data_IF_135562859665
#
_entry.id   IF_135562859665
#
_cell.length_a   1.000
_cell.length_b   1.000
_cell.length_c   1.000
_cell.angle_alpha   90.00
_cell.angle_beta   90.00
_cell.angle_gamma   90.00
#
_symmetry.space_group_name_H-M   'P 1'
#
loop_
_entity.id
_entity.type
_entity.pdbx_description
1 polymer ?
#
# COMPACT_ATOMS: atom_id res chain seq x y z
N UNK A 1 -11.94 -6.44 3.94
CA UNK A 1 -11.96 -5.42 5.31
C UNK A 1 -11.31 -6.34 6.31
N UNK A 2 -10.59 -5.22 6.73
CA UNK A 2 -9.59 -5.48 7.91
C UNK A 2 -10.01 -5.83 9.25
N UNK A 3 -10.09 -6.45 10.38
CA UNK A 3 -10.24 -6.49 11.44
C UNK A 3 -10.47 -4.98 12.20
N UNK A 4 -9.98 -4.12 12.21
CA UNK A 4 -10.45 -2.53 12.00
C UNK A 4 -11.52 -2.10 11.24
N UNK A 5 -12.17 -2.87 10.12
CA UNK A 5 -12.86 -2.07 9.39
C UNK A 5 -12.01 -2.13 7.89
N UNK A 6 -12.90 -1.30 6.73
CA UNK A 6 -12.17 -1.20 5.78
C UNK A 6 -11.06 0.17 5.62
N UNK A 7 -9.77 -0.42 5.11
CA UNK A 7 -8.56 0.19 5.12
C UNK A 7 -8.01 0.58 3.78
N UNK A 8 -7.69 1.51 3.45
CA UNK A 8 -7.09 1.60 2.27
C UNK A 8 -5.51 1.13 2.03
N UNK A 9 -4.91 0.97 1.04
CA UNK A 9 -3.78 0.31 0.55
C UNK A 9 -3.38 0.42 -0.63
N UNK A 10 -1.75 0.62 -1.11
CA UNK A 10 -1.56 1.07 -2.82
C UNK A 10 -0.84 -0.57 -2.53
N UNK A 11 -0.67 -1.01 -2.00
CA UNK A 11 -0.26 -2.97 -1.93
C UNK A 11 -1.03 -3.70 -3.36
N UNK A 12 -0.63 -4.07 -4.56
CA UNK A 12 -0.80 -4.62 -5.51
C UNK A 12 -0.49 -6.20 -5.33
N UNK A 13 0.11 -6.29 -4.59
CA UNK A 13 -0.10 -8.17 -4.19
C UNK A 13 -0.92 -8.31 -4.03
N UNK A 14 -1.82 -9.69 -4.19
CA UNK A 14 -3.05 -9.61 -3.57
C UNK A 14 -2.99 -11.54 -4.30
N UNK A 15 -3.33 -12.31 -3.70
CA UNK A 15 -3.49 -13.86 -3.79
C UNK A 15 -4.78 -14.25 -3.57
N UNK A 16 -5.11 -15.38 -4.21
CA UNK A 16 -6.54 -16.02 -4.23
C UNK A 16 -6.51 -16.98 -3.14
N UNK A 17 -7.56 -16.93 -1.85
CA UNK A 17 -7.65 -17.73 -1.33
C UNK A 17 -8.77 -19.11 -1.54
N UNK A 18 -9.02 -20.35 -0.89
CA UNK A 18 -9.66 -21.44 -1.41
C UNK A 18 -11.08 -21.49 -1.69
N UNK A 19 -11.48 -20.29 -0.67
CA UNK A 19 -12.69 -19.75 -1.25
C UNK A 19 -12.80 -18.71 -2.65
N UNK A 20 -12.05 -18.51 -3.59
CA UNK A 20 -11.90 -17.60 -4.35
C UNK A 20 -12.25 -16.39 -4.11
N UNK A 21 -11.84 -15.68 -2.85
CA UNK A 21 -11.56 -14.56 -2.46
C UNK A 21 -9.86 -13.88 -3.11
N UNK A 22 -10.06 -12.77 -3.55
CA UNK A 22 -8.83 -11.45 -3.46
C UNK A 22 -8.68 -11.39 -2.48
N UNK A 23 -7.60 -11.75 -2.02
CA UNK A 23 -7.02 -11.40 -0.33
C UNK A 23 -5.53 -10.79 -0.30
N UNK A 24 -5.22 -9.95 0.88
CA UNK A 24 -3.49 -9.67 0.94
C UNK A 24 -3.08 -11.10 1.35
N UNK A 25 -1.54 -10.87 1.38
CA UNK A 25 -0.57 -11.82 2.00
C UNK A 25 -1.03 -12.17 3.41
N UNK A 26 -1.77 -11.06 3.84
CA UNK A 26 -2.24 -11.02 4.98
C UNK A 26 -3.32 -11.88 5.88
N UNK A 27 -4.12 -11.91 4.43
CA UNK A 27 -5.54 -12.96 4.60
C UNK A 27 -6.46 -11.51 4.61
N UNK A 28 -6.28 -10.37 4.05
CA UNK A 28 -7.69 -9.48 4.49
C UNK A 28 -8.18 -9.23 2.95
N UNK A 29 -9.71 -9.55 2.88
CA UNK A 29 -10.04 -9.78 1.28
C UNK A 29 -10.07 -7.96 0.67
N UNK A 30 -9.88 -8.04 -0.55
CA UNK A 30 -10.29 -6.91 -1.07
C UNK A 30 -11.32 -6.11 -1.55
N UNK A 31 -11.64 -4.87 -1.35
CA UNK A 31 -13.45 -4.98 -1.44
C UNK A 31 -13.57 -4.15 -2.93
N UNK A 32 -14.30 -5.06 -3.72
CA UNK A 32 -15.09 -4.02 -4.43
C UNK A 32 -16.22 -3.11 -4.49
N UNK A 33 -16.63 -2.81 -5.18
CA UNK A 33 -18.13 -1.63 -5.01
C UNK A 33 -19.30 -2.49 -4.63
N UNK A 34 -19.15 -3.85 -4.75
CA UNK A 34 -20.66 -4.86 -4.62
C UNK A 34 -20.18 -5.37 -3.29
N UNK A 35 -18.61 -5.37 -2.63
CA UNK A 35 -18.38 -6.16 -1.41
C UNK A 35 -17.13 -6.76 -1.61
N UNK A 36 -16.45 -7.76 -1.06
CA UNK A 36 -15.63 -8.30 -1.25
C UNK A 36 -15.61 -9.37 -2.41
N UNK A 37 -14.06 -8.97 -3.32
CA UNK A 37 -14.45 -9.83 -4.98
C UNK A 37 -14.09 -11.05 -4.38
N UNK A 38 -14.79 -11.75 -5.54
CA UNK A 38 -14.80 -13.45 -5.23
C UNK A 38 -14.78 -13.62 -6.88
N UNK A 39 -13.19 -14.16 -7.14
CA UNK A 39 -13.42 -14.81 -8.73
C UNK A 39 -13.22 -15.94 -8.74
N UNK A 40 -13.50 -17.15 -9.86
CA UNK A 40 -12.67 -18.74 -10.15
C UNK A 40 -11.42 -18.13 -10.39
N UNK A 41 -10.66 -19.50 -10.00
CA UNK A 41 -9.37 -19.56 -9.98
C UNK A 41 -9.49 -19.48 -12.03
N UNK A 42 -8.11 -18.49 -12.57
CA UNK A 42 -8.08 -18.62 -13.83
C UNK A 42 -9.56 -18.14 -14.79
N UNK A 43 -10.32 -17.25 -13.92
CA UNK A 43 -11.36 -17.14 -15.05
C UNK A 43 -11.67 -15.33 -14.58
N UNK A 44 -10.60 -14.61 -14.60
CA UNK A 44 -10.90 -13.04 -14.36
C UNK A 44 -9.94 -12.41 -15.52
N UNK A 45 -10.36 -11.11 -15.44
CA UNK A 45 -9.49 -10.33 -16.29
C UNK A 45 -10.27 -8.99 -15.85
N UNK A 46 -8.35 -7.85 -15.40
CA UNK A 46 -8.80 -7.07 -14.43
C UNK A 46 -8.46 -5.49 -15.71
N UNK A 47 -9.52 -5.07 -16.08
CA UNK A 47 -9.12 -4.08 -16.98
C UNK A 47 -8.43 -2.90 -16.64
N UNK A 48 -8.26 -1.89 -16.90
CA UNK A 48 -7.20 -0.55 -16.52
C UNK A 48 -8.51 0.33 -15.86
N UNK A 49 -9.40 0.57 -16.21
CA UNK A 49 -10.47 1.15 -15.22
C UNK A 49 -10.95 0.64 -13.73
N UNK A 50 -10.29 -0.73 -13.42
CA UNK A 50 -10.76 -1.28 -12.64
C UNK A 50 -11.77 -2.20 -12.58
N UNK A 51 -12.41 -2.62 -13.76
CA UNK A 51 -13.28 -3.24 -13.88
C UNK A 51 -12.87 -5.16 -13.85
N UNK A 52 -13.45 -6.04 -12.95
CA UNK A 52 -13.10 -6.95 -13.22
C UNK A 52 -14.35 -7.61 -13.61
N UNK A 53 -13.93 -8.57 -14.67
CA UNK A 53 -14.56 -9.16 -16.08
C UNK A 53 -14.52 -10.65 -15.80
N UNK A 54 -15.63 -11.72 -15.94
CA UNK A 54 -15.61 -12.77 -15.74
C UNK A 54 -16.05 -13.80 -17.37
N UNK A 55 -15.40 -14.53 -17.87
CA UNK A 55 -16.21 -15.52 -18.73
C UNK A 55 -17.48 -16.21 -18.24
N UNK A 56 -18.89 -15.95 -18.73
CA UNK A 56 -19.80 -16.04 -18.43
C UNK A 56 -19.81 -17.48 -18.92
N UNK A 57 -19.29 -18.08 -19.45
CA UNK A 57 -19.15 -19.19 -20.13
C UNK A 57 -19.01 -20.93 -19.32
N UNK A 58 -17.98 -19.99 -18.26
CA UNK A 58 -17.55 -21.09 -17.21
C UNK A 58 -18.03 -20.42 -16.00
N UNK A 59 -18.58 -19.37 -15.96
CA UNK A 59 -19.27 -19.13 -14.44
C UNK A 59 -18.16 -18.67 -13.57
N UNK A 60 -19.18 -17.95 -12.41
CA UNK A 60 -18.02 -18.19 -11.33
C UNK A 60 -18.20 -19.00 -10.31
N UNK A 61 -17.97 -19.89 -10.44
CA UNK A 61 -17.75 -20.84 -9.04
C UNK A 61 -15.98 -21.16 -8.69
N UNK A 62 -15.85 -21.39 -7.26
CA UNK A 62 -14.55 -20.86 -7.03
C UNK A 62 -14.06 -22.66 -6.96
N UNK A 63 -14.63 -23.24 -7.09
CA UNK A 63 -14.07 -24.99 -6.53
C UNK A 63 -13.62 -25.47 -8.42
N UNK A 64 -14.56 -24.95 -9.48
CA UNK A 64 -14.29 -25.33 -10.45
C UNK A 64 -13.67 -24.19 -11.58
N UNK A 65 -13.01 -23.95 -10.97
CA UNK A 65 -11.44 -23.15 -11.40
C UNK A 65 -11.49 -23.74 -13.39
N UNK A 66 -10.92 -22.72 -14.18
CA UNK A 66 -9.92 -23.18 -15.52
C UNK A 66 -8.68 -22.97 -15.35
N UNK A 67 -7.84 -23.43 -16.54
CA UNK A 67 -6.51 -22.60 -16.45
C UNK A 67 -7.05 -21.53 -17.38
N UNK A 68 -6.10 -20.62 -16.83
CA UNK A 68 -5.81 -19.03 -18.07
C UNK A 68 -5.48 -19.53 -19.00
N UNK A 69 -4.50 -20.42 -19.52
CA UNK A 69 -4.14 -20.88 -20.89
C UNK A 69 -5.86 -21.04 -21.89
N UNK A 70 -6.35 -21.92 -21.57
CA UNK A 70 -7.86 -22.19 -21.63
C UNK A 70 -8.55 -21.40 -21.92
N UNK A 71 -8.64 -20.50 -21.34
CA UNK A 71 -9.93 -19.23 -20.78
C UNK A 71 -9.72 -18.29 -22.05
N UNK A 72 -10.73 -18.13 -22.87
CA UNK A 72 -10.42 -17.18 -24.40
C UNK A 72 -11.31 -16.27 -24.14
N UNK A 73 -12.33 -16.10 -23.18
CA UNK A 73 -12.83 -14.96 -22.47
C UNK A 73 -13.52 -14.29 -23.90
N UNK A 74 -14.66 -15.17 -24.45
CA UNK A 74 -15.52 -15.36 -25.47
C UNK A 74 -16.73 -14.67 -25.25
N UNK A 75 -17.36 -14.67 -23.87
CA UNK A 75 -18.62 -14.13 -23.36
C UNK A 75 -17.86 -13.52 -22.28
N UNK A 76 -17.66 -12.15 -22.28
CA UNK A 76 -17.22 -11.57 -21.40
C UNK A 76 -18.54 -10.60 -20.45
N UNK A 77 -18.62 -11.30 -19.36
CA UNK A 77 -19.53 -10.52 -18.35
C UNK A 77 -18.68 -9.69 -17.12
N UNK A 78 -19.19 -8.70 -16.96
CA UNK A 78 -19.09 -7.65 -16.15
C UNK A 78 -19.40 -8.21 -14.63
N UNK A 79 -18.68 -8.81 -13.57
CA UNK A 79 -18.64 -9.25 -12.14
C UNK A 79 -18.59 -8.32 -11.06
N UNK A 80 -17.66 -7.33 -11.02
CA UNK A 80 -17.87 -6.52 -10.20
C UNK A 80 -16.54 -5.37 -10.50
N UNK A 81 -16.61 -4.50 -9.69
CA UNK A 81 -15.00 -3.50 -10.10
C UNK A 81 -14.71 -2.90 -8.45
N UNK A 82 -13.20 -2.54 -8.77
CA UNK A 82 -11.90 -2.61 -7.69
C UNK A 82 -12.64 -1.22 -6.88
N UNK A 83 -12.80 -1.44 -5.99
CA UNK A 83 -13.09 0.11 -4.50
C UNK A 83 -11.96 0.33 -4.66
N UNK A 84 -11.81 1.49 -5.82
CA UNK A 84 -10.51 2.47 -5.61
C UNK A 84 -11.02 3.94 -5.00
N UNK A 85 -10.59 4.31 -3.94
CA UNK A 85 -10.58 5.67 -3.24
C UNK A 85 -9.46 6.42 -3.11
N UNK A 86 -10.17 8.15 -3.22
CA UNK A 86 -8.57 8.71 -2.84
C UNK A 86 -9.23 10.17 -1.46
N UNK A 87 -8.40 10.50 -1.18
CA UNK A 87 -8.72 10.81 0.27
C UNK A 87 -7.97 12.71 -0.11
N UNK A 88 -8.56 13.49 0.08
CA UNK A 88 -8.55 15.31 0.43
C UNK A 88 -6.78 15.10 0.56
N UNK A 89 -6.11 14.64 1.64
CA UNK A 89 -5.26 14.92 2.07
C UNK A 89 -4.55 13.77 2.57
N UNK A 90 -4.21 12.75 1.72
CA UNK A 90 -3.12 11.99 2.19
C UNK A 90 -1.97 11.56 3.00
N UNK A 91 -1.30 12.92 3.01
CA UNK A 91 -0.12 12.87 4.32
C UNK A 91 -0.99 13.11 5.69
N UNK A 92 -1.74 13.42 5.69
CA UNK A 92 -2.98 12.54 7.35
C UNK A 92 -3.24 11.50 7.34
N UNK A 93 -3.17 10.65 6.24
CA UNK A 93 -3.55 8.91 6.69
C UNK A 93 -2.51 8.51 7.88
N UNK A 94 -3.35 7.65 8.57
CA UNK A 94 -2.72 7.14 9.61
C UNK A 94 -2.09 5.70 8.99
N UNK A 95 -0.81 5.36 9.14
CA UNK A 95 -0.29 4.36 8.81
C UNK A 95 -0.05 2.88 9.88
N UNK A 96 -1.22 2.49 9.66
CA UNK A 96 -1.48 0.92 10.71
C UNK A 96 -0.58 -0.23 10.17
N UNK A 97 0.72 0.44 9.39
CA UNK A 97 1.55 -0.95 9.53
C UNK A 97 0.61 -1.88 7.86
N UNK A 98 1.76 -2.77 7.86
CA UNK A 98 1.74 -3.59 6.15
C UNK A 98 1.41 -3.11 4.80
N UNK A 99 1.53 -1.62 4.63
CA UNK A 99 0.92 -1.13 3.57
C UNK A 99 -0.34 -0.77 4.07
N UNK A 100 -0.98 -0.40 5.03
CA UNK A 100 -2.32 -0.31 5.22
C UNK A 100 -2.75 0.88 5.90
N UNK A 101 -3.44 2.08 5.19
CA UNK A 101 -3.90 3.13 5.68
C UNK A 101 -5.04 3.21 6.25
N UNK A 102 -5.34 4.02 7.60
CA UNK A 102 -6.61 4.63 8.27
C UNK A 102 -6.88 6.10 7.85
N UNK A 103 -8.25 6.34 7.40
CA UNK A 103 -8.85 7.83 7.36
C UNK A 103 -8.71 8.01 8.85
N UNK A 104 -8.34 9.81 8.52
CA UNK A 104 -8.32 10.56 9.85
C UNK A 104 -9.26 11.61 9.54
N UNK A 105 -10.08 12.79 10.51
CA UNK A 105 -10.80 13.27 10.36
C UNK A 105 -9.70 14.92 9.92
N UNK A 106 -7.95 14.57 9.48
CA UNK A 106 -7.64 15.15 8.92
C UNK A 106 -7.35 15.25 7.64
N UNK A 107 -7.09 13.90 7.01
CA UNK A 107 -7.31 13.10 5.43
C UNK A 107 -8.50 13.54 5.42
N UNK A 108 -9.51 13.33 5.48
CA UNK A 108 -10.88 13.77 4.64
C UNK A 108 -11.11 12.32 4.73
N UNK A 109 -12.81 11.94 4.56
CA UNK A 109 -13.27 10.44 4.12
C UNK A 109 -12.51 10.12 2.84
N UNK A 110 -12.63 8.77 2.79
CA UNK A 110 -12.69 8.02 1.13
C UNK A 110 -13.39 8.18 0.50
N UNK A 111 -13.03 8.95 -1.12
CA UNK A 111 -14.04 9.86 -1.91
C UNK A 111 -13.76 8.36 -2.94
N UNK A 112 -14.61 8.39 -3.92
CA UNK A 112 -14.31 7.68 -5.73
C UNK A 112 -13.55 8.96 -6.29
N UNK A 113 -12.73 8.47 -7.01
CA UNK A 113 -11.95 9.27 -8.01
C UNK A 113 -13.11 9.77 -9.13
N UNK A 114 -13.08 10.61 -9.32
CA UNK A 114 -13.78 11.17 -10.44
C UNK A 114 -13.33 10.90 -11.76
N UNK A 115 -14.10 10.31 -12.88
CA UNK A 115 -14.07 9.69 -14.04
C UNK A 115 -13.20 10.13 -14.73
N UNK A 116 -12.48 11.45 -14.99
CA UNK A 116 -11.40 11.98 -15.49
C UNK A 116 -10.39 11.82 -14.77
N UNK A 117 -9.91 11.78 -13.70
CA UNK A 117 -8.63 11.42 -13.37
C UNK A 117 -8.83 9.97 -12.08
N UNK A 118 -9.67 9.42 -13.23
CA UNK A 118 -9.67 7.50 -12.47
C UNK A 118 -8.07 7.04 -12.72
N UNK A 119 -7.23 6.63 -11.76
CA UNK A 119 -6.22 5.87 -11.81
C UNK A 119 -6.22 4.58 -13.05
N UNK A 120 -5.01 4.09 -13.56
CA UNK A 120 -5.19 2.85 -14.75
C UNK A 120 -4.84 1.75 -13.73
N UNK A 121 -5.21 0.54 -13.64
CA UNK A 121 -5.16 -0.33 -13.17
C UNK A 121 -4.44 -1.49 -13.93
N UNK A 122 -3.15 -1.68 -13.52
CA UNK A 122 -2.14 -2.83 -14.61
C UNK A 122 -2.10 -4.05 -14.10
N UNK A 123 -2.66 -5.41 -14.41
CA UNK A 123 -2.78 -6.00 -13.98
C UNK A 123 -1.03 -7.35 -14.06
N UNK A 124 -0.48 -7.81 -13.15
CA UNK A 124 0.36 -8.62 -13.31
C UNK A 124 1.56 -7.62 -13.03
N UNK A 125 1.95 -6.43 -12.83
CA UNK A 125 2.64 -5.83 -12.52
C UNK A 125 2.45 -5.38 -10.69
N UNK A 126 3.65 -5.09 -10.03
CA UNK A 126 3.62 -4.30 -8.69
C UNK A 126 4.04 -2.78 -8.69
N UNK A 127 3.54 -2.08 -7.65
CA UNK A 127 4.00 -0.73 -7.46
C UNK A 127 5.06 -0.62 -6.61
N UNK A 128 6.64 0.30 -6.91
CA UNK A 128 8.07 0.32 -6.94
C UNK A 128 7.61 0.95 -5.73
N UNK A 129 8.59 0.79 -4.35
CA UNK A 129 8.63 2.17 -3.47
C UNK A 129 9.87 3.30 -4.56
N UNK A 130 9.00 4.65 -3.99
CA UNK A 130 9.43 5.68 -4.87
C UNK A 130 11.08 6.15 -3.93
N UNK A 131 11.50 5.67 -3.25
CA UNK A 131 12.47 5.61 -2.05
C UNK A 131 13.44 4.50 -2.76
N UNK A 132 14.64 5.14 -2.59
CA UNK A 132 16.20 4.55 -2.90
C UNK A 132 17.07 4.13 -1.73
N UNK A 133 17.17 2.82 -1.48
CA UNK A 133 17.80 2.75 -0.28
C UNK A 133 19.46 3.00 0.01
N UNK A 134 20.10 3.42 -1.22
CA UNK A 134 20.94 4.20 -1.08
C UNK A 134 21.34 5.06 -0.68
N UNK A 135 20.04 6.12 -1.57
CA UNK A 135 20.17 7.39 -1.13
C UNK A 135 20.26 7.95 0.32
N UNK A 136 19.28 6.84 0.83
CA UNK A 136 18.97 6.46 2.57
C UNK A 136 19.70 6.48 3.31
N UNK A 137 20.47 5.64 2.86
CA UNK A 137 21.39 5.02 3.86
C UNK A 137 22.39 5.95 3.59
N UNK A 138 22.95 7.05 2.49
CA UNK A 138 23.41 8.17 2.85
C UNK A 138 23.13 8.86 3.46
N UNK A 139 22.26 9.66 3.76
CA UNK A 139 21.63 10.89 4.53
C UNK A 139 21.43 10.20 6.03
N UNK A 140 21.43 8.71 6.43
CA UNK A 140 21.33 8.54 7.62
C UNK A 140 22.48 8.67 8.00
N UNK A 141 24.05 8.16 6.98
CA UNK A 141 25.37 8.39 7.35
C UNK A 141 25.69 10.09 8.14
N UNK A 142 24.93 11.00 6.73
CA UNK A 142 24.86 12.24 7.31
C UNK A 142 24.54 13.01 8.20
N UNK A 143 23.24 12.31 8.96
CA UNK A 143 22.84 12.23 9.67
C UNK A 143 23.65 11.64 11.45
N UNK A 144 24.02 10.61 11.22
CA UNK A 144 25.39 10.11 12.11
C UNK A 144 26.25 11.36 12.24
N UNK A 145 26.68 11.84 11.43
CA UNK A 145 28.02 12.71 11.07
C UNK A 145 27.79 13.93 12.01
N UNK A 146 26.95 14.44 11.87
CA UNK A 146 26.13 15.43 12.03
C UNK A 146 25.61 15.13 13.75
N UNK A 147 25.46 14.43 14.19
CA UNK A 147 24.91 13.63 15.59
C UNK A 147 26.85 13.34 16.15
N UNK A 148 27.84 12.93 15.89
CA UNK A 148 28.63 13.17 16.07
C UNK A 148 29.77 14.50 16.48
N UNK A 149 29.61 15.05 15.40
CA UNK A 149 29.89 16.68 15.70
C UNK A 149 29.12 17.12 16.21
N UNK A 150 28.29 17.65 16.66
CA UNK A 150 27.53 18.12 17.89
C UNK A 150 28.02 17.21 19.21
N UNK A 151 27.75 15.67 19.32
CA UNK A 151 28.59 15.34 20.24
C UNK A 151 30.02 15.61 21.10
N UNK A 152 30.65 15.98 19.46
CA UNK A 152 31.94 16.50 19.86
C UNK A 152 31.91 18.07 20.51
N UNK A 153 31.61 18.64 19.82
CA UNK A 153 31.04 20.24 20.08
C UNK A 153 30.72 20.38 21.75
N UNK A 154 29.76 19.54 22.32
CA UNK A 154 29.49 19.57 23.22
C UNK A 154 30.47 19.18 24.08
N UNK A 155 31.52 18.01 23.91
CA UNK A 155 32.71 17.42 24.75
C UNK A 155 33.46 18.68 25.12
N UNK A 156 34.07 19.18 23.93
CA UNK A 156 34.91 20.12 23.79
C UNK A 156 34.16 21.72 24.49
N UNK A 157 32.88 21.76 24.62
CA UNK A 157 32.86 22.69 25.34
C UNK A 157 32.65 22.67 27.09
N UNK A 158 32.51 20.96 27.38
CA UNK A 158 32.32 20.46 28.77
C UNK A 158 33.75 20.72 29.02
N UNK A 159 34.80 20.28 28.13
CA UNK A 159 36.62 20.28 28.39
C UNK A 159 36.97 21.54 28.94
N UNK A 160 36.25 22.72 27.81
CA UNK A 160 36.65 24.30 28.36
C UNK A 160 35.89 24.65 29.79
N UNK A 161 34.84 24.65 29.87
CA UNK A 161 34.25 24.78 31.16
C UNK A 161 35.16 24.02 32.36
N UNK A 162 35.45 22.90 32.13
CA UNK A 162 36.30 22.13 33.26
C UNK A 162 37.63 22.88 33.16
N UNK A 163 38.01 23.16 32.76
CA UNK A 163 39.32 23.90 32.92
C UNK A 163 39.38 25.58 33.41
N UNK A 164 38.32 26.13 33.10
CA UNK A 164 37.71 27.31 33.59
C UNK A 164 37.55 27.29 34.96
N UNK A 165 36.75 26.40 35.00
CA UNK A 165 36.22 25.86 36.62
C UNK A 165 37.63 25.95 37.24
N UNK A 166 38.37 25.33 37.25
CA UNK A 166 40.15 24.52 37.83
C UNK A 166 40.93 25.65 37.72
N UNK A 167 41.19 27.27 36.62
CA UNK A 167 41.61 28.16 36.81
C UNK A 167 41.14 28.93 37.96
N UNK A 168 40.00 29.29 37.94
CA UNK A 168 38.97 30.24 38.56
C UNK A 168 39.49 29.54 40.16
N UNK A 169 39.41 28.21 40.67
CA UNK A 169 38.88 27.93 41.90
C UNK A 169 40.85 27.90 42.51
N UNK A 170 41.71 28.43 41.95
CA UNK A 170 43.24 28.71 42.04
C UNK A 170 43.66 30.24 42.73
#
# INVERSE_FOLDING_TARGET
MTNRGERLSRSGAFVMDTNGYLVTPQGFPLMGENGPIRVARGNFLIKENGEVWINGEIGNDPVNGTSIDKNRFETPVLLDRLKIRTVENPRHLDKEGDSFYADTPESGEPIPFELKDEPSVLQGYLEASNVSVVTEMVEMIEVNRSYEANQKTVQTQDSLLGKLINEVLR
#
